data_IF_528163644605
#
_entry.id   IF_528163644605
#
_cell.length_a   1.000
_cell.length_b   1.000
_cell.length_c   1.000
_cell.angle_alpha   90.00
_cell.angle_beta   90.00
_cell.angle_gamma   90.00
#
_symmetry.space_group_name_H-M   'P 1'
#
loop_
_entity.id
_entity.type
_entity.pdbx_description
1 polymer ?
#
# COMPACT_ATOMS: atom_id res chain seq x y z
N UNK A 1 3.59 4.15 0.69
CA UNK A 1 2.51 5.19 1.83
C UNK A 1 1.19 5.24 0.99
N UNK A 2 0.50 5.73 1.58
CA UNK A 2 -1.45 5.94 1.68
C UNK A 2 -1.66 6.93 1.71
N UNK A 3 -1.66 7.66 1.21
CA UNK A 3 -2.05 9.17 0.91
C UNK A 3 -3.54 9.69 1.16
N UNK A 4 -4.19 8.85 0.85
CA UNK A 4 -5.75 9.26 1.00
C UNK A 4 -6.58 8.78 2.45
N UNK A 5 -6.86 9.76 3.07
CA UNK A 5 -7.45 9.46 4.51
C UNK A 5 -8.23 8.44 4.60
N UNK A 6 -8.63 7.84 5.06
CA UNK A 6 -9.64 6.41 5.80
C UNK A 6 -9.62 5.34 5.09
N UNK A 7 -8.40 5.40 4.15
CA UNK A 7 -8.29 3.89 3.94
C UNK A 7 -8.17 3.02 5.03
N UNK A 8 -8.59 1.71 5.42
CA UNK A 8 -8.17 0.72 5.99
C UNK A 8 -7.21 -0.49 5.81
N UNK A 9 -6.73 -0.77 4.36
CA UNK A 9 -6.07 -1.36 3.55
C UNK A 9 -5.89 -1.28 2.13
N UNK A 10 -4.95 -1.92 1.87
CA UNK A 10 -4.36 -1.51 0.18
C UNK A 10 -4.19 -3.06 -0.33
N UNK A 11 -4.66 -3.26 -1.84
CA UNK A 11 -4.11 -4.37 -2.32
C UNK A 11 -3.70 -3.78 -3.83
N UNK A 12 -3.17 -4.56 -4.56
CA UNK A 12 -2.92 -4.25 -6.03
C UNK A 12 -4.24 -4.31 -6.68
N UNK A 13 -4.13 -3.06 -7.77
CA UNK A 13 -5.23 -2.89 -8.62
C UNK A 13 -5.62 -3.99 -9.61
N UNK A 14 -5.63 -5.30 -9.74
CA UNK A 14 -5.53 -6.14 -10.44
C UNK A 14 -6.61 -6.15 -11.94
N UNK A 15 -7.71 -5.46 -11.30
CA UNK A 15 -8.46 -5.01 -12.55
C UNK A 15 -7.76 -4.29 -13.83
N UNK A 16 -6.52 -2.83 -12.96
CA UNK A 16 -6.47 -2.04 -13.74
C UNK A 16 -4.83 -2.39 -14.54
N UNK A 17 -4.27 -3.02 -13.77
CA UNK A 17 -2.89 -3.58 -14.11
C UNK A 17 -2.79 -5.03 -13.50
N UNK A 18 -3.35 -6.40 -13.77
CA UNK A 18 -3.25 -7.12 -13.93
C UNK A 18 -1.28 -8.15 -14.01
N UNK A 19 -0.72 -7.32 -14.45
CA UNK A 19 0.76 -8.04 -14.78
C UNK A 19 1.18 -7.50 -13.42
N UNK A 20 0.89 -6.24 -13.22
CA UNK A 20 1.92 -5.27 -11.56
C UNK A 20 1.38 -6.53 -10.81
N UNK A 21 0.11 -6.39 -10.53
CA UNK A 21 -0.42 -7.45 -9.37
C UNK A 21 0.27 -8.64 -9.26
N UNK A 22 0.51 -9.65 -10.50
CA UNK A 22 1.40 -10.69 -10.46
C UNK A 22 2.84 -10.72 -10.06
N UNK A 23 3.42 -9.34 -10.34
CA UNK A 23 5.35 -9.16 -10.17
C UNK A 23 4.84 -8.47 -8.76
N UNK A 24 4.11 -8.23 -8.09
CA UNK A 24 4.15 -7.85 -6.53
C UNK A 24 3.97 -9.00 -6.04
N UNK A 25 3.32 -10.13 -6.59
CA UNK A 25 3.27 -11.33 -5.68
C UNK A 25 4.42 -12.05 -5.72
N UNK A 26 5.28 -12.09 -7.04
CA UNK A 26 6.22 -12.68 -7.49
C UNK A 26 7.52 -12.00 -6.36
N UNK A 27 7.63 -10.64 -6.38
CA UNK A 27 8.43 -9.87 -5.76
C UNK A 27 8.52 -10.37 -4.15
N UNK A 28 7.38 -10.79 -3.60
CA UNK A 28 6.91 -11.28 -1.94
C UNK A 28 7.55 -12.54 -1.85
N UNK A 29 7.07 -13.36 -2.78
CA UNK A 29 7.30 -14.88 -2.56
C UNK A 29 9.06 -14.97 -2.97
N UNK A 30 9.67 -14.45 -3.44
CA UNK A 30 11.32 -13.39 -3.35
C UNK A 30 11.64 -13.05 -2.09
N UNK A 31 10.83 -12.64 -1.35
CA UNK A 31 11.41 -12.29 0.11
C UNK A 31 11.26 -10.94 0.68
N UNK A 32 10.96 -9.88 -0.95
CA UNK A 32 10.58 -8.80 -0.67
C UNK A 32 9.55 -8.31 0.55
N UNK A 33 9.88 -7.57 1.44
CA UNK A 33 8.48 -6.76 2.31
C UNK A 33 8.22 -5.62 1.52
N UNK A 34 6.78 -5.71 2.03
CA UNK A 34 5.82 -4.93 1.36
C UNK A 34 5.09 -4.24 2.50
N UNK A 35 5.51 -2.74 2.82
CA UNK A 35 5.09 -2.30 3.75
C UNK A 35 3.71 -0.84 2.94
N UNK A 36 2.46 -1.06 4.04
CA UNK A 36 1.97 0.36 3.98
C UNK A 36 1.76 0.92 5.20
N UNK A 37 1.65 2.05 5.09
CA UNK A 37 1.28 3.06 5.98
C UNK A 37 0.19 3.90 5.58
N UNK A 38 -0.59 4.36 6.41
CA UNK A 38 -1.78 5.18 6.26
C UNK A 38 -1.34 7.05 6.67
N UNK A 39 -2.04 8.09 6.30
CA UNK A 39 -1.08 8.96 7.14
C UNK A 39 -2.29 10.03 7.57
N UNK A 40 -1.79 10.92 8.35
CA UNK A 40 -2.55 12.09 8.53
C UNK A 40 -1.97 13.54 7.93
N UNK A 41 -2.83 14.22 7.10
CA UNK A 41 -2.89 15.05 6.42
C UNK A 41 -3.05 16.61 7.09
N UNK A 42 -1.97 18.04 7.28
CA UNK A 42 -2.56 18.54 7.69
C UNK A 42 -2.10 19.91 6.68
N UNK A 43 -2.26 21.10 6.69
CA UNK A 43 -1.70 22.32 5.85
C UNK A 43 0.04 22.67 6.55
N UNK A 44 0.52 21.85 7.51
CA UNK A 44 1.70 22.01 8.12
C UNK A 44 2.58 20.96 7.67
N UNK A 45 2.26 19.92 7.88
CA UNK A 45 3.20 18.39 8.05
C UNK A 45 2.34 17.12 6.83
N UNK A 46 2.60 16.23 6.61
CA UNK A 46 1.67 14.76 6.22
C UNK A 46 3.00 14.05 7.09
N UNK A 47 2.27 13.36 8.02
CA UNK A 47 2.63 11.95 8.88
C UNK A 47 2.34 10.66 8.45
N UNK A 48 2.87 9.56 8.77
CA UNK A 48 3.39 8.71 8.68
C UNK A 48 2.79 7.56 10.25
N UNK A 49 1.24 7.86 10.21
CA UNK A 49 0.63 7.31 11.29
C UNK A 49 0.59 5.71 11.76
N UNK A 50 -0.21 4.98 10.90
CA UNK A 50 0.11 3.44 11.39
C UNK A 50 0.21 2.49 10.25
N UNK A 51 0.28 1.36 10.35
CA UNK A 51 0.35 0.60 9.46
C UNK A 51 -0.66 -0.19 8.67
N UNK A 52 -0.97 -0.25 7.71
CA UNK A 52 -2.15 -0.95 7.15
C UNK A 52 -1.83 -2.27 6.55
N UNK A 53 -2.82 -3.16 6.30
CA UNK A 53 -3.28 -4.40 6.08
C UNK A 53 -2.70 -4.59 4.56
N UNK A 54 -1.73 -5.00 4.11
CA UNK A 54 -1.69 -5.41 2.57
C UNK A 54 -2.26 -6.82 2.15
N UNK A 55 -2.80 -6.38 0.89
CA UNK A 55 -3.79 -8.16 0.25
C UNK A 55 -3.27 -8.14 -0.78
N UNK A 56 -2.81 -9.42 -1.14
CA UNK A 56 -2.30 -9.65 -2.28
C UNK A 56 -3.01 -10.81 -2.79
#
# INVERSE_FOLDING_TARGET
CVNPTGIEAVRPASEIDPLYAAALRDAVAAGVEVLAYGVEISQEEIRLTHRLPVIL
#
